data_IF_923122441757
#
_entry.id   IF_923122441757
#
_cell.length_a   1.000
_cell.length_b   1.000
_cell.length_c   1.000
_cell.angle_alpha   90.00
_cell.angle_beta   90.00
_cell.angle_gamma   90.00
#
_symmetry.space_group_name_H-M   'P 1'
#
loop_
_entity.id
_entity.type
_entity.pdbx_description
1 polymer ?
#
# COMPACT_ATOMS: atom_id res chain seq x y z
N UNK A 1 -0.36 11.17 26.81
CA UNK A 1 -0.78 11.42 27.82
C UNK A 1 -0.99 8.99 28.54
N UNK A 2 -1.51 8.73 26.91
CA UNK A 2 -1.94 7.48 27.40
C UNK A 2 -0.28 6.51 27.85
N UNK A 3 1.13 6.86 27.56
CA UNK A 3 2.04 6.08 28.25
C UNK A 3 2.20 6.55 29.22
N UNK A 4 1.90 7.75 30.27
CA UNK A 4 2.04 7.97 31.61
C UNK A 4 1.13 6.86 32.51
N UNK A 5 0.06 6.79 31.90
CA UNK A 5 -1.23 5.70 32.48
C UNK A 5 -0.86 4.31 32.24
N UNK A 6 -0.36 3.75 31.59
CA UNK A 6 0.09 2.62 31.20
C UNK A 6 1.48 2.20 32.37
N UNK A 7 2.30 3.25 32.48
CA UNK A 7 3.42 3.19 32.99
C UNK A 7 3.18 3.12 34.82
N UNK A 8 1.98 4.17 35.23
CA UNK A 8 1.63 4.53 36.55
C UNK A 8 0.91 3.09 36.66
N UNK A 9 -0.28 2.97 35.88
CA UNK A 9 -0.48 1.42 36.34
C UNK A 9 0.11 -0.09 36.73
N UNK A 10 1.06 -0.24 35.89
CA UNK A 10 2.14 -1.04 36.03
C UNK A 10 3.26 -1.51 37.44
N UNK A 11 3.52 0.32 37.52
CA UNK A 11 3.65 0.53 39.32
C UNK A 11 2.91 0.26 40.22
N UNK A 12 1.78 0.82 40.23
CA UNK A 12 0.71 0.01 41.29
C UNK A 12 0.78 -1.01 41.59
N UNK A 13 0.16 -2.25 40.16
CA UNK A 13 0.64 -3.45 40.10
C UNK A 13 1.72 -4.18 41.07
N UNK A 14 2.76 -3.98 40.60
CA UNK A 14 3.79 -3.75 41.25
C UNK A 14 3.80 -3.78 42.73
N UNK A 15 3.53 -2.55 43.40
CA UNK A 15 3.16 -2.45 44.74
C UNK A 15 2.75 -2.99 45.23
N UNK A 16 1.79 -2.83 44.63
CA UNK A 16 0.36 -4.51 45.23
C UNK A 16 0.93 -5.73 45.77
N UNK A 17 1.87 -6.02 44.18
CA UNK A 17 2.67 -7.37 44.36
C UNK A 17 3.37 -7.58 45.51
N UNK A 18 4.18 -6.70 45.30
CA UNK A 18 5.56 -6.63 46.36
C UNK A 18 4.92 -6.27 47.57
N UNK A 19 4.28 -5.84 47.82
CA UNK A 19 3.51 -5.61 49.50
C UNK A 19 3.11 -6.73 49.81
N UNK A 20 1.84 -7.74 48.78
CA UNK A 20 1.55 -9.13 49.42
C UNK A 20 2.49 -10.27 49.10
N UNK A 21 3.98 -10.16 48.90
CA UNK A 21 5.10 -10.90 49.10
C UNK A 21 5.50 -11.00 50.18
N UNK A 22 5.38 -9.25 50.85
CA UNK A 22 6.20 -8.72 52.18
C UNK A 22 5.48 -9.26 52.97
N UNK A 23 4.86 -8.84 53.07
CA UNK A 23 3.25 -9.56 54.14
C UNK A 23 3.69 -11.08 54.47
N UNK A 24 3.41 -12.25 52.79
CA UNK A 24 3.28 -13.34 52.84
C UNK A 24 4.56 -13.98 53.40
N UNK A 25 5.95 -13.37 53.62
CA UNK A 25 7.07 -13.17 53.82
C UNK A 25 6.62 -13.05 55.30
N UNK A 26 6.62 -11.91 55.44
CA UNK A 26 6.51 -11.26 57.27
C UNK A 26 5.65 -12.32 58.10
N UNK A 27 4.79 -12.77 57.65
CA UNK A 27 3.51 -13.50 58.28
C UNK A 27 4.19 -15.24 58.52
N UNK A 28 5.02 -15.85 57.39
CA UNK A 28 5.54 -16.71 57.10
C UNK A 28 6.45 -16.52 58.39
N UNK A 29 7.47 -15.54 58.15
CA UNK A 29 8.49 -15.93 59.28
C UNK A 29 8.17 -15.51 60.99
N UNK A 30 7.14 -14.80 60.64
CA UNK A 30 6.43 -14.29 61.88
C UNK A 30 5.54 -15.85 62.77
N UNK A 31 4.99 -17.06 61.67
CA UNK A 31 4.61 -18.49 61.81
C UNK A 31 5.52 -19.14 62.07
N UNK A 32 6.97 -19.00 61.80
CA UNK A 32 8.19 -20.27 62.31
C UNK A 32 8.01 -20.35 63.62
N UNK A 33 7.93 -21.23 64.20
CA UNK A 33 8.22 -21.76 65.64
C UNK A 33 9.80 -21.53 65.78
N UNK A 34 10.12 -21.53 67.03
CA UNK A 34 11.17 -21.32 67.41
C UNK A 34 12.42 -22.70 67.50
N UNK A 35 11.77 -24.10 67.52
CA UNK A 35 12.34 -25.34 68.20
C UNK A 35 12.44 -25.88 66.84
N UNK A 36 13.71 -26.40 66.49
CA UNK A 36 13.79 -27.37 65.09
C UNK A 36 13.46 -28.85 65.81
N UNK A 37 12.45 -28.84 64.66
CA UNK A 37 12.12 -30.13 64.34
C UNK A 37 9.97 -30.37 65.20
N UNK A 38 9.80 -29.46 65.29
CA UNK A 38 8.33 -29.10 65.82
C UNK A 38 7.30 -29.03 64.24
N UNK A 39 7.86 -29.25 62.98
CA UNK A 39 7.29 -29.44 61.57
C UNK A 39 7.03 -30.92 61.22
N UNK A 40 7.80 -31.88 62.43
CA UNK A 40 7.25 -33.46 61.84
C UNK A 40 5.37 -33.64 62.67
N UNK A 41 4.79 -32.92 61.44
CA UNK A 41 3.20 -33.40 61.69
C UNK A 41 3.47 -34.92 60.63
N UNK A 42 2.44 -36.01 61.42
CA UNK A 42 2.05 -36.76 60.68
C UNK A 42 1.82 -36.68 59.10
N UNK A 43 2.29 -37.49 57.85
CA UNK A 43 2.91 -37.43 56.75
C UNK A 43 1.40 -37.39 56.33
N UNK A 44 1.22 -36.41 55.41
CA UNK A 44 0.05 -35.44 55.01
C UNK A 44 -1.00 -37.03 54.36
N UNK A 45 -0.57 -37.93 53.87
CA UNK A 45 -0.88 -39.24 53.88
C UNK A 45 -1.44 -39.83 54.71
N UNK A 46 -1.32 -40.00 56.28
CA UNK A 46 -1.23 -40.57 57.25
C UNK A 46 -2.14 -40.07 58.34
N UNK A 47 -2.76 -38.98 57.74
CA UNK A 47 -3.73 -38.16 58.65
C UNK A 47 -5.23 -38.78 58.00
N UNK A 48 -5.97 -38.35 58.90
CA UNK A 48 -7.81 -39.00 58.55
C UNK A 48 -7.72 -38.01 57.66
N UNK A 49 -8.72 -38.67 56.25
CA UNK A 49 -8.97 -37.66 55.60
C UNK A 49 -10.53 -37.13 56.44
N UNK A 50 -10.65 -36.15 55.40
CA UNK A 50 -11.89 -35.30 56.14
C UNK A 50 -13.20 -36.21 55.74
N UNK A 51 -14.29 -36.38 56.89
CA UNK A 51 -15.24 -36.94 56.68
C UNK A 51 -16.61 -36.46 55.67
N UNK A 52 -16.89 -37.58 55.63
CA UNK A 52 -17.97 -37.27 54.48
C UNK A 52 -18.90 -35.73 54.75
N UNK A 53 -19.45 -35.61 56.27
CA UNK A 53 -20.20 -34.13 56.49
C UNK A 53 -19.36 -33.21 56.05
N UNK A 54 -17.74 -33.27 56.28
CA UNK A 54 -17.09 -32.00 56.25
C UNK A 54 -16.79 -31.65 54.46
N UNK A 55 -16.30 -33.04 54.17
CA UNK A 55 -16.82 -33.31 52.09
C UNK A 55 -17.70 -32.14 51.91
N UNK A 56 -18.83 -32.95 51.92
CA UNK A 56 -20.11 -32.74 51.30
C UNK A 56 -20.74 -31.05 51.75
N UNK A 57 -20.42 -30.64 52.92
CA UNK A 57 -20.87 -29.43 53.27
C UNK A 57 -19.82 -28.36 53.33
N UNK A 58 -18.73 -27.96 54.34
CA UNK A 58 -18.17 -26.35 54.38
C UNK A 58 -17.07 -26.33 53.39
N UNK A 59 -16.51 -27.70 53.14
CA UNK A 59 -15.70 -28.06 52.01
C UNK A 59 -15.99 -27.81 50.61
N UNK A 60 -16.92 -28.27 50.48
CA UNK A 60 -17.60 -28.17 48.98
C UNK A 60 -18.15 -27.21 48.68
N UNK A 61 -18.90 -26.23 49.75
CA UNK A 61 -19.34 -25.09 50.00
C UNK A 61 -18.45 -23.88 49.11
N UNK A 62 -17.08 -23.86 49.84
CA UNK A 62 -16.12 -23.03 49.26
C UNK A 62 -15.38 -23.51 48.30
N UNK A 63 -15.40 -24.14 47.98
CA UNK A 63 -14.66 -24.73 46.51
C UNK A 63 -16.04 -24.07 45.53
N UNK A 64 -17.02 -24.41 45.73
CA UNK A 64 -18.28 -23.77 44.79
C UNK A 64 -18.51 -22.36 44.70
N UNK A 65 -17.99 -21.88 45.94
CA UNK A 65 -17.92 -20.14 45.55
C UNK A 65 -16.94 -20.00 45.32
N UNK A 66 -15.58 -20.35 45.36
CA UNK A 66 -14.58 -20.34 44.24
C UNK A 66 -14.75 -20.23 42.78
N UNK A 67 -15.46 -21.51 42.91
CA UNK A 67 -16.22 -21.68 41.38
C UNK A 67 -16.83 -20.25 40.70
N UNK A 68 -17.89 -19.93 41.43
CA UNK A 68 -19.02 -18.92 41.21
C UNK A 68 -18.50 -17.69 41.47
N UNK A 69 -17.16 -17.47 41.89
CA UNK A 69 -16.10 -16.00 41.83
C UNK A 69 -15.34 -15.96 40.84
N UNK A 70 -15.12 -17.25 39.83
CA UNK A 70 -14.35 -17.95 38.63
C UNK A 70 -15.41 -17.81 37.76
N UNK A 71 -16.57 -17.97 37.88
CA UNK A 71 -17.53 -17.72 36.96
C UNK A 71 -18.53 -16.21 36.97
N UNK A 72 -18.12 -15.65 37.84
CA UNK A 72 -18.91 -14.00 37.66
C UNK A 72 -17.55 -13.66 36.95
N UNK A 73 -15.93 -13.51 36.89
CA UNK A 73 -14.87 -12.87 36.25
C UNK A 73 -15.11 -13.83 34.87
N UNK A 74 -15.30 -14.48 34.55
CA UNK A 74 -15.46 -14.88 32.54
C UNK A 74 -16.50 -14.14 32.42
N UNK A 75 -17.79 -14.26 32.94
CA UNK A 75 -18.78 -13.44 32.59
C UNK A 75 -18.77 -12.33 32.08
N UNK A 76 -18.17 -11.17 33.53
CA UNK A 76 -17.75 -9.91 33.29
C UNK A 76 -17.20 -9.54 32.44
N UNK A 77 -15.48 -10.31 32.05
CA UNK A 77 -14.28 -10.13 31.50
C UNK A 77 -14.30 -10.19 30.23
N UNK A 78 -15.08 -11.31 29.60
CA UNK A 78 -15.42 -11.66 28.61
C UNK A 78 -16.15 -10.63 28.00
N UNK A 79 -17.28 -10.27 28.20
CA UNK A 79 -17.48 -9.33 27.35
C UNK A 79 -16.98 -7.48 27.66
N UNK A 80 -16.50 -7.19 28.05
CA UNK A 80 -15.57 -6.14 28.78
C UNK A 80 -14.05 -6.10 27.83
N UNK A 81 -14.04 -7.49 27.16
CA UNK A 81 -12.95 -7.86 26.31
C UNK A 81 -13.41 -7.80 24.91
N UNK A 82 -14.49 -8.03 24.66
CA UNK A 82 -14.75 -7.87 23.62
C UNK A 82 -15.71 -6.44 23.01
N UNK A 83 -15.91 -5.56 23.78
CA UNK A 83 -16.30 -4.39 23.63
C UNK A 83 -15.00 -3.43 23.46
N UNK A 84 -13.94 -4.21 23.46
CA UNK A 84 -12.74 -3.05 23.44
C UNK A 84 -11.51 -3.67 21.95
N UNK A 85 -12.19 -4.90 21.50
CA UNK A 85 -11.97 -5.60 20.48
C UNK A 85 -11.53 -4.66 19.06
N UNK A 86 -12.50 -4.34 18.64
CA UNK A 86 -12.78 -3.16 17.67
C UNK A 86 -11.71 -2.09 17.86
N UNK A 87 -11.47 -1.38 18.58
CA UNK A 87 -10.11 -0.52 18.95
C UNK A 87 -8.67 -0.92 19.01
N UNK A 88 -8.84 -2.47 19.18
CA UNK A 88 -7.40 -3.24 19.52
C UNK A 88 -7.43 -3.44 17.90
N UNK A 89 -8.17 -3.68 17.13
CA UNK A 89 -8.10 -4.61 16.11
C UNK A 89 -7.86 -3.28 14.93
N UNK A 90 -8.17 -1.84 15.56
CA UNK A 90 -7.80 -0.70 14.59
C UNK A 90 -6.42 -0.45 14.86
N UNK A 91 -5.82 -0.37 16.39
CA UNK A 91 -4.93 -0.11 16.25
C UNK A 91 -3.41 -0.87 15.67
N UNK A 92 -3.94 -2.48 15.69
CA UNK A 92 -3.16 -3.28 15.25
C UNK A 92 -2.60 -3.21 13.84
N UNK A 93 -3.43 -2.83 13.27
CA UNK A 93 -4.09 -2.17 11.92
C UNK A 93 -3.20 -1.58 11.47
N UNK A 94 -3.45 -0.02 12.09
CA UNK A 94 -2.12 1.31 12.14
C UNK A 94 -1.05 0.86 12.45
N UNK A 95 -0.51 -0.20 13.19
CA UNK A 95 0.38 -0.24 14.00
C UNK A 95 1.39 -1.11 12.57
N UNK A 96 0.51 -1.99 12.16
CA UNK A 96 0.71 -3.05 10.89
C UNK A 96 1.22 -1.73 9.75
N UNK A 97 0.26 -1.02 9.14
CA UNK A 97 0.64 -0.15 8.45
C UNK A 97 2.10 0.97 8.37
N UNK A 98 2.00 1.18 9.39
CA UNK A 98 2.49 2.12 9.58
C UNK A 98 4.41 1.48 9.61
N UNK A 99 4.51 0.37 10.24
CA UNK A 99 5.40 -0.50 10.08
C UNK A 99 6.06 -0.84 8.84
N UNK A 100 5.29 -1.38 7.91
CA UNK A 100 5.13 -1.47 6.69
C UNK A 100 5.52 -0.41 5.73
N UNK A 101 5.01 0.30 5.86
CA UNK A 101 5.45 1.75 5.07
C UNK A 101 6.72 2.15 5.34
N UNK A 102 7.01 2.24 6.57
CA UNK A 102 8.59 2.45 7.05
C UNK A 102 9.72 1.47 7.02
N UNK A 103 9.52 0.35 6.41
CA UNK A 103 10.21 -0.59 6.16
C UNK A 103 10.31 -0.33 4.21
N UNK A 104 9.28 -0.17 3.92
CA UNK A 104 8.98 0.26 2.28
C UNK A 104 10.06 1.30 1.79
N UNK A 105 9.58 2.54 2.78
CA UNK A 105 10.67 3.38 2.38
C UNK A 105 12.09 3.45 2.53
N UNK A 106 12.46 2.38 3.86
CA UNK A 106 13.86 2.14 3.80
C UNK A 106 14.06 1.17 1.85
N UNK A 107 13.42 0.18 1.74
CA UNK A 107 13.61 -0.51 0.15
C UNK A 107 13.46 0.83 -0.78
N UNK A 108 12.86 2.15 -1.00
CA UNK A 108 12.68 3.01 -2.07
C UNK A 108 13.48 3.87 -1.85
N UNK A 109 14.45 3.84 -1.15
CA UNK A 109 15.66 4.77 -0.57
C UNK A 109 16.81 4.64 -1.44
N UNK A 110 17.96 5.53 -1.81
CA UNK A 110 18.69 5.30 -2.69
C UNK A 110 19.67 4.57 -2.40
N UNK A 111 20.95 3.96 -2.99
CA UNK A 111 21.91 2.60 -3.32
C UNK A 111 22.38 3.11 -1.51
N UNK A 112 22.53 4.60 -1.06
CA UNK A 112 23.94 5.28 -0.58
C UNK A 112 23.23 4.97 0.85
N UNK A 113 21.89 5.16 1.19
CA UNK A 113 21.04 5.22 2.83
C UNK A 113 20.59 3.47 2.57
N UNK A 114 21.32 2.26 1.68
CA UNK A 114 20.60 0.62 1.92
C UNK A 114 19.32 0.90 1.19
N UNK A 115 18.87 1.31 0.31
CA UNK A 115 17.81 1.21 -0.51
C UNK A 115 18.24 0.75 -1.89
N UNK A 116 16.91 0.24 -2.68
CA UNK A 116 16.98 -0.63 -3.91
C UNK A 116 16.89 0.62 -5.02
N UNK A 117 17.52 2.14 -4.85
CA UNK A 117 17.13 3.30 -5.60
C UNK A 117 16.38 3.50 -6.08
N UNK A 118 14.75 3.01 -5.91
CA UNK A 118 13.55 3.81 -6.80
C UNK A 118 13.95 4.87 -6.82
N UNK A 119 13.75 5.91 -5.18
CA UNK A 119 14.27 7.22 -5.72
C UNK A 119 14.77 7.48 -6.22
N UNK A 120 16.04 7.27 -6.56
CA UNK A 120 16.72 7.92 -7.54
C UNK A 120 16.41 7.99 -9.26
N UNK A 121 15.49 6.92 -9.55
CA UNK A 121 15.04 7.16 -10.59
C UNK A 121 13.32 7.83 -10.61
N UNK A 122 13.12 7.23 -9.31
CA UNK A 122 11.60 8.41 -9.49
C UNK A 122 11.81 9.90 -9.13
N UNK A 123 12.43 10.07 -8.63
CA UNK A 123 12.66 11.86 -8.33
C UNK A 123 12.54 11.80 -6.39
N UNK A 124 13.07 10.87 -5.97
CA UNK A 124 13.56 11.38 -4.84
C UNK A 124 12.36 10.34 -4.15
N UNK A 125 12.39 10.56 -2.42
CA UNK A 125 11.46 9.83 -1.81
C UNK A 125 9.86 10.27 -1.86
N UNK A 126 9.78 11.30 -2.23
CA UNK A 126 8.54 11.54 -2.96
C UNK A 126 7.82 11.47 -4.29
N UNK A 127 9.24 10.83 -4.92
CA UNK A 127 8.88 9.55 -6.41
C UNK A 127 7.62 11.25 -7.19
N UNK A 128 8.12 12.13 -7.46
CA UNK A 128 7.72 13.38 -8.12
C UNK A 128 8.34 13.21 -9.62
N UNK A 129 8.77 11.99 -9.90
CA UNK A 129 9.08 12.16 -11.42
C UNK A 129 10.59 12.13 -11.20
N UNK A 130 11.27 11.42 -12.46
CA UNK A 130 12.74 11.88 -12.62
C UNK A 130 13.73 11.28 -13.65
N UNK A 131 14.87 10.93 -14.22
CA UNK A 131 14.94 10.61 -15.35
C UNK A 131 16.29 9.70 -14.69
N UNK A 132 16.57 8.58 -15.32
CA UNK A 132 17.55 7.41 -15.27
C UNK A 132 18.07 6.97 -16.54
N UNK A 133 19.57 6.99 -16.18
CA UNK A 133 20.30 6.80 -17.43
C UNK A 133 19.85 5.21 -18.00
N UNK A 134 19.79 4.86 -19.69
CA UNK A 134 19.43 3.65 -19.90
C UNK A 134 20.51 2.92 -21.15
N UNK A 135 21.21 1.80 -21.34
CA UNK A 135 21.61 1.38 -22.13
C UNK A 135 20.76 0.75 -23.20
N UNK A 136 20.26 1.40 -24.56
CA UNK A 136 19.62 0.88 -25.70
C UNK A 136 20.58 0.94 -26.88
N UNK A 137 20.48 -0.60 -26.73
CA UNK A 137 20.30 -1.14 -28.35
C UNK A 137 19.62 -1.24 -29.32
N UNK A 138 20.12 -0.61 -30.48
CA UNK A 138 19.55 -0.42 -31.37
C UNK A 138 19.47 -2.15 -32.57
N UNK A 139 18.47 -2.24 -32.15
CA UNK A 139 18.10 -4.09 -33.33
C UNK A 139 18.53 -4.01 -34.41
N UNK A 140 18.72 -2.76 -34.96
CA UNK A 140 19.43 -2.71 -36.57
C UNK A 140 20.59 -3.08 -36.92
N UNK A 141 21.21 -2.23 -35.99
CA UNK A 141 23.03 -1.99 -36.40
C UNK A 141 23.77 -2.32 -34.76
N UNK A 142 22.81 -3.36 -34.08
CA UNK A 142 23.67 -3.38 -32.55
C UNK A 142 24.72 -2.58 -31.72
N UNK A 143 24.00 -1.29 -32.20
CA UNK A 143 24.84 -0.45 -31.79
C UNK A 143 24.67 0.21 -30.18
N UNK A 144 25.26 0.16 -28.94
CA UNK A 144 24.42 0.48 -27.78
C UNK A 144 24.65 2.20 -28.02
N UNK A 145 23.98 2.07 -27.33
CA UNK A 145 23.90 4.48 -26.59
C UNK A 145 23.05 4.14 -25.97
N UNK A 146 23.24 5.33 -24.64
CA UNK A 146 22.96 5.79 -23.31
C UNK A 146 21.77 6.91 -23.73
N UNK A 147 21.28 6.71 -23.35
CA UNK A 147 19.44 7.46 -23.14
C UNK A 147 19.16 8.11 -21.66
N UNK A 148 18.83 9.39 -21.80
CA UNK A 148 18.20 9.64 -20.83
C UNK A 148 16.34 9.34 -20.45
N UNK A 149 16.17 8.13 -20.07
CA UNK A 149 15.17 7.84 -19.77
C UNK A 149 14.03 8.50 -18.71
N UNK A 150 13.14 9.05 -19.28
CA UNK A 150 11.93 9.86 -18.17
C UNK A 150 11.17 8.52 -17.33
N UNK A 151 11.84 8.43 -16.16
CA UNK A 151 10.94 7.75 -15.19
C UNK A 151 9.58 8.31 -14.47
N UNK A 152 8.68 8.00 -14.81
CA UNK A 152 7.64 8.27 -14.16
C UNK A 152 6.76 8.56 -12.81
N UNK A 153 6.49 10.02 -12.90
CA UNK A 153 6.12 9.93 -11.26
C UNK A 153 5.26 9.20 -10.40
N UNK A 154 5.45 8.43 -9.27
CA UNK A 154 4.71 7.39 -8.67
C UNK A 154 3.84 8.58 -7.93
N UNK A 155 3.93 9.38 -6.71
CA UNK A 155 3.00 9.92 -6.60
C UNK A 155 1.47 9.82 -6.80
N UNK A 156 1.56 9.62 -7.91
CA UNK A 156 -0.25 9.65 -8.66
C UNK A 156 -0.50 8.27 -8.95
N UNK A 157 0.68 6.79 -8.95
CA UNK A 157 0.46 6.15 -9.24
C UNK A 157 -0.88 5.28 -8.89
N UNK A 158 -1.45 5.45 -7.90
CA UNK A 158 -2.52 4.60 -7.11
C UNK A 158 -4.02 5.19 -7.63
N UNK A 159 -3.85 6.37 -8.81
CA UNK A 159 -5.09 6.76 -9.33
C UNK A 159 -5.35 5.70 -10.46
N UNK A 160 -4.29 5.22 -10.83
CA UNK A 160 -4.42 4.92 -11.99
C UNK A 160 -3.99 3.16 -12.24
N UNK A 161 -3.85 2.54 -11.43
CA UNK A 161 -2.87 1.09 -11.20
C UNK A 161 -3.64 0.75 -9.80
N UNK A 162 -3.98 -1.01 -9.74
CA UNK A 162 -4.54 -1.61 -8.49
C UNK A 162 -2.96 -1.60 -7.91
N UNK A 163 -3.27 -1.98 -6.59
CA UNK A 163 -1.80 -2.91 -6.24
C UNK A 163 -1.74 -4.19 -6.82
N UNK A 164 -2.32 -4.88 -7.47
CA UNK A 164 -1.91 -6.01 -8.20
C UNK A 164 -1.23 -5.79 -9.55
N UNK A 165 -1.23 -4.74 -9.71
CA UNK A 165 -0.80 -4.65 -11.29
C UNK A 165 0.70 -3.69 -10.71
N UNK A 166 0.21 -2.84 -9.80
CA UNK A 166 1.69 -2.33 -9.32
C UNK A 166 2.66 -3.39 -8.95
N UNK A 167 2.16 -4.47 -7.92
CA UNK A 167 2.91 -5.47 -7.64
C UNK A 167 3.50 -6.61 -8.95
N UNK A 168 2.37 -6.96 -9.93
CA UNK A 168 3.01 -7.16 -11.09
C UNK A 168 3.95 -6.46 -11.60
N UNK A 169 3.85 -5.06 -12.00
CA UNK A 169 5.50 -4.26 -12.53
C UNK A 169 6.26 -4.68 -11.40
N UNK A 170 6.17 -4.07 -10.32
CA UNK A 170 7.45 -4.47 -9.12
C UNK A 170 8.20 -6.19 -9.53
N UNK A 171 6.90 -6.93 -9.18
CA UNK A 171 8.08 -8.78 -9.88
C UNK A 171 8.28 -8.95 -11.19
N UNK A 172 7.69 -8.05 -12.59
CA UNK A 172 8.40 -8.62 -13.61
C UNK A 172 9.22 -7.35 -14.28
N UNK A 173 8.91 -6.10 -13.89
CA UNK A 173 9.33 -5.23 -14.06
C UNK A 173 8.62 -4.44 -15.35
N UNK A 174 9.30 -3.60 -16.44
CA UNK A 174 8.73 -3.46 -17.66
C UNK A 174 9.85 -3.19 -18.49
N UNK A 175 9.50 -4.82 -19.51
CA UNK A 175 10.64 -4.54 -20.55
C UNK A 175 10.54 -3.81 -21.79
N UNK A 176 11.66 -3.03 -22.30
CA UNK A 176 11.80 -1.96 -23.01
C UNK A 176 12.66 -0.73 -22.32
N UNK A 177 12.44 -1.02 -21.06
CA UNK A 177 12.51 0.12 -19.97
C UNK A 177 13.84 0.15 -18.82
N UNK A 178 13.97 0.86 -18.06
CA UNK A 178 15.40 0.49 -16.83
C UNK A 178 14.00 0.23 -16.01
N UNK A 179 12.92 0.10 -15.58
CA UNK A 179 12.64 -0.79 -14.73
C UNK A 179 12.50 -2.41 -14.71
N UNK A 180 13.90 -3.23 -13.98
CA UNK A 180 13.80 -4.24 -13.98
C UNK A 180 13.05 -4.85 -13.58
N UNK A 181 12.97 -6.39 -13.03
CA UNK A 181 11.87 -7.10 -12.54
C UNK A 181 13.11 -7.14 -10.81
N UNK A 182 12.19 -6.51 -9.83
CA UNK A 182 12.08 -6.59 -8.36
C UNK A 182 11.92 -7.71 -7.55
N UNK A 183 10.85 -8.19 -7.68
CA UNK A 183 10.14 -9.65 -7.12
C UNK A 183 11.10 -10.58 -7.55
N UNK A 184 11.68 -11.44 -6.51
CA UNK A 184 12.38 -12.99 -6.49
C UNK A 184 11.38 -13.89 -7.97
N UNK A 185 10.49 -13.58 -7.98
CA UNK A 185 9.42 -14.58 -9.43
C UNK A 185 9.66 -13.80 -10.24
N UNK A 186 10.28 -12.66 -10.84
CA UNK A 186 11.05 -12.27 -11.92
C UNK A 186 12.07 -12.14 -12.12
N UNK A 187 12.65 -12.47 -10.81
CA UNK A 187 14.55 -12.96 -10.96
C UNK A 187 14.99 -11.81 -10.09
N UNK A 188 14.36 -10.99 -9.42
CA UNK A 188 14.78 -9.54 -8.61
C UNK A 188 14.89 -10.18 -7.03
N UNK A 189 15.54 -9.19 -6.90
CA UNK A 189 15.93 -9.29 -5.33
C UNK A 189 15.36 -9.42 -3.75
N UNK A 190 13.76 -8.85 -4.17
CA UNK A 190 13.01 -8.76 -2.95
C UNK A 190 12.03 -9.91 -3.18
N UNK A 191 11.77 -10.45 -2.00
CA UNK A 191 11.01 -11.21 -1.52
C UNK A 191 9.38 -10.86 -1.64
N UNK A 192 8.04 -11.32 -1.61
CA UNK A 192 6.66 -11.04 -1.54
C UNK A 192 6.27 -9.61 -0.34
N UNK A 193 6.94 -10.11 0.90
CA UNK A 193 7.15 -9.07 1.65
C UNK A 193 7.50 -7.95 1.38
N UNK A 194 8.62 -7.87 0.90
CA UNK A 194 9.39 -6.40 0.79
C UNK A 194 8.58 -5.60 -0.27
N UNK A 195 7.89 -6.63 -1.41
CA UNK A 195 7.19 -6.17 -2.38
C UNK A 195 5.83 -5.09 -1.72
N UNK A 196 5.21 -5.90 -0.98
CA UNK A 196 3.94 -5.76 -0.07
C UNK A 196 4.32 -4.13 0.43
N UNK A 197 5.84 -4.48 1.40
CA UNK A 197 6.18 -2.98 2.08
C UNK A 197 5.98 -1.55 1.18
N UNK A 198 6.79 -2.13 -0.20
CA UNK A 198 6.85 -1.40 -1.18
C UNK A 198 5.68 -0.12 -1.40
N UNK A 199 4.75 -1.26 -1.69
CA UNK A 199 3.58 -0.74 -2.27
C UNK A 199 2.70 -0.25 -0.85
N UNK A 200 2.80 -0.33 0.50
CA UNK A 200 2.38 0.56 1.67
C UNK A 200 3.47 1.60 1.62
N UNK A 201 4.14 1.94 1.13
CA UNK A 201 5.32 2.70 0.68
C UNK A 201 4.35 3.78 0.03
N UNK A 202 4.57 3.04 -1.38
CA UNK A 202 3.96 3.97 -2.55
C UNK A 202 2.38 4.84 -2.24
N UNK A 203 1.70 4.04 -1.58
CA UNK A 203 0.44 4.11 -1.05
C UNK A 203 0.23 5.73 -0.26
N UNK A 204 1.18 5.82 0.76
CA UNK A 204 1.98 6.82 2.03
C UNK A 204 2.26 7.98 1.48
N UNK A 205 2.74 8.00 -0.09
CA UNK A 205 3.50 9.28 -0.68
C UNK A 205 2.34 9.47 -1.88
N UNK A 206 1.24 9.03 -1.76
CA UNK A 206 0.26 9.70 -3.18
C UNK A 206 0.26 10.75 -2.89
N UNK A 207 -0.53 11.85 -3.72
CA UNK A 207 -1.01 12.94 -3.65
C UNK A 207 -2.67 13.05 -2.90
N UNK A 208 -2.95 13.49 -1.71
CA UNK A 208 -4.36 13.68 -1.49
C UNK A 208 -5.56 13.58 -2.45
N UNK A 209 -6.44 12.71 -2.58
CA UNK A 209 -7.66 13.19 -3.93
C UNK A 209 -8.04 14.21 -3.17
N UNK A 210 -8.98 15.16 -4.12
CA UNK A 210 -9.84 15.94 -3.91
C UNK A 210 -11.67 14.96 -4.22
N UNK A 211 -12.22 15.07 -3.08
CA UNK A 211 -13.82 14.65 -3.08
C UNK A 211 -13.24 12.95 -2.11
N UNK A 212 -12.41 12.73 -1.31
CA UNK A 212 -12.40 11.79 -0.96
C UNK A 212 -13.09 11.69 0.62
N UNK A 213 -14.38 11.04 0.62
CA UNK A 213 -14.58 11.23 2.29
C UNK A 213 -14.22 10.07 2.43
N UNK A 214 -14.03 8.58 2.36
CA UNK A 214 -13.52 7.94 3.16
C UNK A 214 -12.04 7.51 2.03
N UNK A 215 -10.59 7.71 2.92
CA UNK A 215 -9.50 7.16 2.14
C UNK A 215 -9.54 5.56 2.40
N UNK A 216 -8.81 5.31 1.57
CA UNK A 216 -8.25 4.09 1.89
C UNK A 216 -7.71 2.94 2.79
N UNK A 217 -7.53 4.01 3.76
CA UNK A 217 -6.49 3.65 5.08
C UNK A 217 -5.81 4.54 5.07
N UNK A 218 -5.21 4.05 7.08
CA UNK A 218 -4.99 5.22 7.28
C UNK A 218 -3.21 6.16 6.63
N UNK A 219 -3.08 5.07 6.21
CA UNK A 219 -1.13 6.30 5.03
C UNK A 219 -2.17 5.49 3.65
N UNK A 220 -3.09 6.03 3.09
CA UNK A 220 -3.41 5.85 2.00
C UNK A 220 -4.42 7.01 1.65
N UNK A 221 -4.27 8.10 1.01
CA UNK A 221 -5.06 9.08 0.67
C UNK A 221 -6.20 9.27 -0.67
N UNK A 222 -5.83 7.83 -1.17
CA UNK A 222 -6.72 7.98 -1.99
C UNK A 222 -8.14 7.11 -2.26
N UNK A 223 -9.21 6.97 -2.88
CA UNK A 223 -10.54 6.34 -3.00
C UNK A 223 -11.04 6.19 -4.06
N UNK A 224 -11.95 5.44 -3.78
CA UNK A 224 -12.74 4.82 -5.33
C UNK A 224 -13.12 5.89 -6.38
N UNK A 225 -13.93 7.32 -5.70
CA UNK A 225 -14.53 8.35 -6.65
C UNK A 225 -13.38 9.82 -6.53
N UNK A 226 -12.18 9.08 -6.05
CA UNK A 226 -11.87 10.93 -5.69
C UNK A 226 -10.71 11.06 -7.32
N UNK A 227 -10.60 12.59 -7.08
CA UNK A 227 -10.11 13.11 -8.32
C UNK A 227 -8.65 13.70 -8.12
N UNK A 228 -7.81 13.68 -9.35
CA UNK A 228 -6.63 14.64 -8.89
C UNK A 228 -6.89 16.10 -9.01
N UNK A 229 -6.38 16.59 -7.71
CA UNK A 229 -6.47 18.25 -6.96
C UNK A 229 -6.91 19.12 -8.47
N UNK A 230 -7.92 20.05 -7.69
CA UNK A 230 -8.26 20.96 -8.87
C UNK A 230 -6.74 21.50 -9.28
N UNK A 231 -5.89 22.06 -8.49
CA UNK A 231 -4.59 22.53 -8.87
C UNK A 231 -3.80 21.81 -9.54
N UNK A 232 -3.15 20.44 -9.16
CA UNK A 232 -2.83 19.52 -10.27
C UNK A 232 -3.16 19.47 -11.88
N UNK A 233 -4.50 19.47 -11.53
CA UNK A 233 -5.48 19.28 -12.88
C UNK A 233 -5.81 20.45 -13.77
N UNK A 234 -5.19 21.79 -13.04
CA UNK A 234 -5.05 23.21 -13.64
C UNK A 234 -3.72 22.83 -14.30
N UNK A 235 -2.32 22.66 -13.81
CA UNK A 235 -1.25 22.44 -14.16
C UNK A 235 -1.48 21.29 -15.28
N UNK A 236 -1.72 20.58 -15.86
CA UNK A 236 -1.95 19.57 -16.62
C UNK A 236 -2.57 20.46 -18.36
N UNK A 237 -3.68 21.43 -17.82
CA UNK A 237 -4.03 21.99 -18.92
C UNK A 237 -3.48 22.86 -19.32
N UNK A 238 -2.84 23.71 -18.66
CA UNK A 238 -2.16 24.69 -18.72
C UNK A 238 -0.52 24.72 -19.61
N UNK A 239 -0.30 23.31 -19.12
CA UNK A 239 1.32 23.09 -20.00
C UNK A 239 0.67 22.58 -21.29
N UNK A 240 -0.63 21.78 -20.91
CA UNK A 240 -1.20 21.52 -22.64
C UNK A 240 -1.33 22.65 -23.66
N UNK A 241 -2.41 23.62 -22.74
CA UNK A 241 -2.34 25.12 -23.85
C UNK A 241 -1.61 25.87 -23.83
N UNK A 242 0.36 25.57 -23.14
CA UNK A 242 1.01 26.33 -23.54
C UNK A 242 2.13 25.55 -24.23
N UNK A 243 2.20 24.75 -24.39
CA UNK A 243 2.37 23.61 -25.77
C UNK A 243 1.65 23.88 -27.19
N UNK A 244 0.52 23.93 -26.97
CA UNK A 244 -0.42 24.28 -28.37
C UNK A 244 -0.10 26.06 -28.69
N UNK A 245 0.12 26.82 -27.91
CA UNK A 245 0.28 28.45 -27.91
C UNK A 245 1.80 28.43 -28.47
N UNK A 246 2.71 27.68 -28.29
CA UNK A 246 3.65 27.92 -28.56
C UNK A 246 3.99 26.97 -30.20
N UNK A 247 3.14 26.52 -30.55
CA UNK A 247 3.47 25.70 -31.92
C UNK A 247 3.71 24.22 -31.35
N UNK A 248 4.17 23.67 -30.33
CA UNK A 248 4.81 22.38 -30.55
C UNK A 248 4.00 21.19 -30.59
N UNK A 249 2.77 21.69 -30.94
CA UNK A 249 1.90 20.79 -31.08
C UNK A 249 0.65 21.83 -31.28
N UNK A 250 -0.14 20.77 -32.97
CA UNK A 250 -1.47 21.51 -33.43
C UNK A 250 -2.86 21.96 -32.24
N UNK A 251 -3.14 20.69 -31.45
CA UNK A 251 -4.13 20.89 -30.77
C UNK A 251 -3.95 20.20 -28.82
N UNK A 252 -5.10 20.59 -28.20
CA UNK A 252 -4.85 20.20 -27.10
C UNK A 252 -5.01 18.37 -26.86
N UNK A 253 -5.79 18.02 -27.77
CA UNK A 253 -5.79 16.35 -27.60
C UNK A 253 -4.04 15.83 -27.59
N UNK A 254 -3.51 16.54 -28.86
CA UNK A 254 -1.97 16.33 -29.35
C UNK A 254 -0.91 16.23 -27.69
N UNK A 255 -1.69 17.78 -27.47
CA UNK A 255 -0.58 18.22 -26.94
C UNK A 255 -1.17 16.74 -25.06
N UNK A 256 -2.16 16.44 -24.92
CA UNK A 256 -2.08 15.76 -23.50
C UNK A 256 -2.01 14.77 -24.43
N UNK A 257 -2.21 14.14 -24.92
CA UNK A 257 -1.49 12.70 -25.38
C UNK A 257 0.05 12.46 -25.06
N UNK A 258 0.79 13.59 -25.71
CA UNK A 258 2.26 13.74 -25.75
C UNK A 258 2.83 14.34 -24.12
N UNK A 259 1.91 14.54 -23.31
CA UNK A 259 2.26 15.64 -22.07
C UNK A 259 3.56 15.55 -21.48
N UNK A 260 4.53 16.22 -20.98
CA UNK A 260 6.08 15.25 -20.23
C UNK A 260 5.68 16.03 -18.83
N UNK A 261 4.97 16.69 -18.70
CA UNK A 261 4.55 16.89 -16.99
C UNK A 261 4.92 15.61 -16.23
N UNK A 262 5.44 15.73 -15.32
CA UNK A 262 5.64 14.75 -13.76
C UNK A 262 6.85 13.51 -14.69
N UNK A 263 7.51 14.07 -15.36
CA UNK A 263 8.20 12.90 -16.54
C UNK A 263 6.49 11.65 -16.76
N UNK A 264 6.15 12.25 -17.69
CA UNK A 264 4.96 12.15 -18.79
C UNK A 264 4.04 10.97 -17.97
N UNK A 265 4.21 11.27 -16.36
CA UNK A 265 3.25 10.05 -15.78
C UNK A 265 1.70 9.99 -16.18
N UNK A 266 1.55 10.96 -16.93
CA UNK A 266 -0.12 11.33 -17.58
C UNK A 266 0.31 10.94 -18.92
N UNK A 267 1.30 11.17 -19.82
CA UNK A 267 1.29 10.81 -21.46
C UNK A 267 0.52 9.47 -21.77
N UNK A 268 0.09 9.43 -22.96
CA UNK A 268 -0.40 8.23 -23.36
C UNK A 268 0.86 7.62 -24.39
N UNK A 269 1.52 8.58 -24.81
CA UNK A 269 2.34 8.37 -25.83
C UNK A 269 3.42 7.47 -25.22
N UNK A 270 3.94 7.41 -23.80
CA UNK A 270 5.08 6.65 -23.05
C UNK A 270 4.48 5.19 -23.62
N UNK A 271 3.17 4.97 -23.72
CA UNK A 271 3.36 3.22 -23.94
C UNK A 271 2.82 2.99 -25.47
N UNK A 272 2.37 4.56 -26.35
CA UNK A 272 1.64 4.43 -27.44
C UNK A 272 2.72 4.73 -28.93
N UNK A 273 3.99 5.00 -28.02
CA UNK A 273 4.69 5.97 -28.96
C UNK A 273 6.17 5.45 -28.72
N UNK A 274 6.66 4.73 -29.99
CA UNK A 274 8.17 4.37 -29.37
C UNK A 274 8.78 5.57 -29.21
N UNK A 275 10.09 5.21 -28.39
CA UNK A 275 10.79 6.96 -28.11
C UNK A 275 10.87 7.86 -27.76
N UNK A 276 9.12 8.03 -27.36
CA UNK A 276 8.75 9.30 -26.43
C UNK A 276 9.82 9.19 -25.25
N UNK A 277 9.72 8.23 -24.30
CA UNK A 277 10.28 8.08 -23.08
C UNK A 277 11.57 8.49 -23.07
N UNK A 278 12.56 8.82 -24.13
CA UNK A 278 14.02 9.22 -24.27
C UNK A 278 13.97 10.33 -24.70
N UNK A 279 13.31 11.06 -25.42
CA UNK A 279 13.28 12.03 -26.24
C UNK A 279 13.86 12.08 -27.99
N UNK A 280 12.85 10.73 -28.13
CA UNK A 280 13.09 10.16 -29.49
C UNK A 280 12.13 9.57 -30.33
N UNK A 281 10.74 10.43 -30.36
CA UNK A 281 9.51 9.60 -30.18
C UNK A 281 9.32 9.44 -32.20
N UNK A 282 9.18 8.36 -32.47
CA UNK A 282 9.45 7.94 -33.67
C UNK A 282 7.12 8.28 -34.03
N UNK A 283 6.86 7.15 -34.79
CA UNK A 283 5.51 7.71 -35.43
C UNK A 283 4.37 7.72 -34.39
N UNK A 284 3.89 9.11 -33.72
CA UNK A 284 2.80 9.21 -32.74
C UNK A 284 2.14 7.88 -32.74
N UNK A 285 1.33 7.67 -31.80
CA UNK A 285 0.70 6.41 -31.58
C UNK A 285 1.14 5.41 -32.53
N UNK A 286 2.20 4.97 -33.00
CA UNK A 286 3.05 4.23 -33.42
C UNK A 286 2.64 2.68 -33.00
N UNK A 287 2.28 2.80 -31.89
CA UNK A 287 3.56 1.54 -30.47
C UNK A 287 4.26 1.58 -29.97
N UNK A 288 4.33 0.76 -29.19
CA UNK A 288 5.71 0.38 -28.29
C UNK A 288 5.45 -0.79 -27.07
N UNK A 289 4.41 -0.10 -26.11
CA UNK A 289 4.83 -0.95 -25.08
C UNK A 289 2.99 -1.46 -25.59
N UNK A 290 2.34 -0.34 -25.21
CA UNK A 290 0.44 -0.48 -26.22
C UNK A 290 0.76 -0.51 -27.87
N UNK A 291 -0.62 -1.17 -28.02
CA UNK A 291 -1.19 -1.07 -29.29
C UNK A 291 -0.83 -0.14 -30.17
N UNK A 292 -0.51 -0.23 -31.59
CA UNK A 292 -0.63 0.40 -32.64
C UNK A 292 -2.07 1.33 -32.48
N UNK A 293 -2.37 2.95 -32.02
CA UNK A 293 -3.27 3.52 -32.25
C UNK A 293 -3.65 4.43 -34.36
N UNK A 294 -2.47 4.21 -34.78
CA UNK A 294 -3.19 4.86 -36.08
C UNK A 294 -3.87 4.26 -37.32
N UNK A 295 -3.56 4.80 -38.36
CA UNK A 295 -4.23 3.93 -39.43
C UNK A 295 -5.77 4.10 -38.77
N UNK A 296 -6.37 4.81 -38.30
CA UNK A 296 -8.26 4.30 -37.89
C UNK A 296 -8.31 3.04 -36.86
N UNK A 297 -7.32 2.24 -36.58
CA UNK A 297 -6.82 1.22 -35.43
C UNK A 297 -8.14 1.69 -34.71
N UNK A 298 -7.76 2.60 -34.01
CA UNK A 298 -8.80 3.19 -32.61
C UNK A 298 -10.31 3.15 -33.03
N UNK A 299 -10.57 3.95 -34.58
CA UNK A 299 -11.87 3.64 -34.55
C UNK A 299 -12.41 2.37 -34.81
N UNK A 300 -11.18 1.64 -34.93
CA UNK A 300 -12.09 0.19 -35.99
C UNK A 300 -12.55 -0.83 -34.46
N UNK A 301 -11.53 -0.26 -33.47
CA UNK A 301 -11.53 -1.13 -32.28
C UNK A 301 -12.60 -0.53 -31.57
N UNK A 302 -13.05 0.49 -31.73
CA UNK A 302 -14.19 1.41 -30.91
C UNK A 302 -14.85 2.44 -31.51
N UNK A 303 -16.06 1.68 -32.34
CA UNK A 303 -16.84 2.65 -33.04
C UNK A 303 -17.75 3.69 -32.85
N UNK A 304 -17.58 3.64 -31.63
CA UNK A 304 -18.64 4.38 -30.65
C UNK A 304 -17.41 5.08 -29.40
N UNK A 305 -17.47 6.94 -29.68
CA UNK A 305 -16.50 7.41 -28.83
C UNK A 305 -16.56 7.49 -27.53
N UNK A 306 -17.98 7.44 -26.96
CA UNK A 306 -17.88 7.31 -25.37
C UNK A 306 -17.89 5.83 -25.18
N UNK A 307 -17.40 4.62 -25.99
CA UNK A 307 -17.00 3.48 -25.38
C UNK A 307 -15.29 3.63 -25.34
N UNK A 308 -14.69 3.97 -25.74
CA UNK A 308 -13.44 4.69 -25.86
C UNK A 308 -12.69 5.45 -24.43
N UNK A 309 -13.61 6.35 -24.45
CA UNK A 309 -13.74 7.62 -23.18
C UNK A 309 -13.76 6.53 -22.32
N UNK A 310 -15.06 5.71 -21.52
CA UNK A 310 -14.94 4.41 -20.49
C UNK A 310 -14.03 4.18 -20.70
N UNK A 311 -13.68 3.44 -21.36
CA UNK A 311 -12.23 2.70 -21.51
C UNK A 311 -10.99 3.23 -21.08
N UNK A 312 -10.73 4.33 -21.82
CA UNK A 312 -9.41 5.05 -20.90
C UNK A 312 -9.78 5.50 -19.50
N UNK A 313 -10.85 5.83 -19.23
CA UNK A 313 -11.34 6.29 -17.70
C UNK A 313 -11.24 5.21 -16.65
N UNK A 314 -11.16 3.66 -16.86
CA UNK A 314 -11.59 2.66 -16.43
C UNK A 314 -10.05 1.90 -16.92
N UNK A 315 -9.41 1.84 -17.45
CA UNK A 315 -8.17 1.00 -17.92
C UNK A 315 -9.10 -0.09 -18.61
N UNK A 316 -7.81 -1.18 -18.62
CA UNK A 316 -7.69 -2.47 -19.46
C UNK A 316 -7.83 -3.54 -18.21
N UNK A 317 -8.97 -4.32 -17.91
CA UNK A 317 -9.16 -5.10 -16.92
C UNK A 317 -8.41 -6.70 -17.60
N UNK A 318 -7.61 -7.37 -16.74
CA UNK A 318 -6.92 -9.06 -17.51
C UNK A 318 -8.47 -10.04 -17.76
N UNK A 319 -8.65 -10.21 -18.84
CA UNK A 319 -9.50 -11.29 -19.39
C UNK A 319 -11.10 -10.12 -19.77
N UNK A 320 -11.34 -9.18 -19.61
CA UNK A 320 -12.58 -8.54 -19.46
C UNK A 320 -12.34 -7.97 -21.32
N UNK A 321 -13.43 -8.11 -22.02
CA UNK A 321 -13.91 -7.60 -23.43
C UNK A 321 -13.48 -5.88 -23.06
N UNK A 322 -12.70 -5.80 -24.32
CA UNK A 322 -13.33 -4.10 -24.34
C UNK A 322 -13.21 -3.79 -25.96
N UNK A 323 -14.13 -2.82 -26.11
CA UNK A 323 -14.63 -2.36 -27.67
C UNK A 323 -14.88 -3.41 -28.67
N UNK A 324 -14.56 -3.77 -29.88
CA UNK A 324 -15.03 -4.74 -30.25
C UNK A 324 -14.82 -5.86 -30.49
N UNK A 325 -13.22 -6.51 -30.49
CA UNK A 325 -12.66 -7.52 -29.97
C UNK A 325 -11.38 -7.67 -29.68
N UNK A 326 -11.45 -6.74 -28.32
CA UNK A 326 -10.33 -6.77 -27.39
C UNK A 326 -10.52 -7.57 -26.18
N UNK A 327 -9.58 -8.21 -26.10
CA UNK A 327 -9.18 -8.59 -24.42
C UNK A 327 -8.34 -7.60 -23.49
N UNK A 328 -8.39 -7.33 -22.63
CA UNK A 328 -8.10 -6.55 -22.01
C UNK A 328 -6.68 -7.29 -20.98
N UNK A 329 -5.76 -6.59 -20.92
CA UNK A 329 -4.23 -7.41 -20.22
C UNK A 329 -4.17 -7.17 -19.19
N UNK A 330 -5.06 -6.21 -18.13
CA UNK A 330 -5.08 -5.47 -17.22
C UNK A 330 -3.35 -4.38 -17.00
N UNK A 331 -3.13 -4.01 -18.12
CA UNK A 331 -1.63 -3.33 -18.36
C UNK A 331 -2.05 -1.61 -19.02
N UNK A 332 -3.26 -1.27 -19.56
CA UNK A 332 -3.94 0.31 -19.82
C UNK A 332 -4.01 0.50 -18.99
N UNK A 333 -3.77 1.72 -17.65
CA UNK A 333 -3.93 2.11 -16.92
C UNK A 333 -5.36 3.04 -16.84
N UNK A 334 -6.27 2.75 -15.57
CA UNK A 334 -7.11 3.43 -15.56
C UNK A 334 -6.96 5.05 -15.68
N UNK A 335 -7.81 6.24 -16.40
CA UNK A 335 -7.22 7.52 -15.83
C UNK A 335 -8.27 8.50 -15.67
N UNK A 336 -9.61 7.98 -15.49
CA UNK A 336 -10.74 9.03 -15.13
C UNK A 336 -10.58 9.74 -13.50
N UNK A 337 -9.70 9.01 -12.94
CA UNK A 337 -9.54 9.98 -11.62
C UNK A 337 -8.03 10.82 -11.96
N UNK A 338 -7.37 10.92 -13.28
CA UNK A 338 -6.59 12.21 -13.29
C UNK A 338 -7.11 13.33 -14.63
N UNK A 339 -7.78 12.58 -15.24
CA UNK A 339 -8.54 13.87 -16.18
C UNK A 339 -9.92 13.77 -16.29
N UNK A 340 -10.27 15.06 -16.65
CA UNK A 340 -11.53 15.37 -16.89
C UNK A 340 -12.39 14.81 -17.76
N UNK A 341 -13.47 14.82 -17.89
CA UNK A 341 -14.06 14.09 -19.26
C UNK A 341 -13.79 15.00 -20.67
N UNK A 342 -14.25 16.09 -20.29
CA UNK A 342 -13.52 17.04 -21.38
C UNK A 342 -12.16 16.70 -21.82
N UNK A 343 -11.34 16.13 -20.86
CA UNK A 343 -9.83 15.99 -21.43
C UNK A 343 -9.71 15.01 -21.95
N UNK A 344 -10.43 13.72 -21.78
CA UNK A 344 -10.62 12.46 -21.75
C UNK A 344 -11.27 12.67 -23.80
N UNK A 345 -12.74 13.33 -23.66
CA UNK A 345 -12.81 14.06 -25.24
C UNK A 345 -11.87 14.52 -26.09
N UNK A 346 -10.89 15.38 -25.69
CA UNK A 346 -9.75 15.93 -26.62
C UNK A 346 -8.85 14.85 -26.63
N UNK A 347 -8.72 14.02 -25.85
CA UNK A 347 -7.51 12.94 -26.25
C UNK A 347 -7.98 12.08 -27.04
N UNK A 348 -9.44 11.40 -26.79
CA UNK A 348 -9.83 10.48 -27.69
C UNK A 348 -10.10 10.97 -29.52
N UNK A 349 -10.38 12.38 -29.59
CA UNK A 349 -11.15 12.95 -30.56
C UNK A 349 -9.19 12.94 -31.32
N UNK A 350 -8.17 13.45 -30.65
CA UNK A 350 -6.95 13.30 -31.35
C UNK A 350 -6.30 11.58 -31.68
N UNK A 351 -6.67 10.61 -30.84
CA UNK A 351 -6.52 9.13 -30.98
C UNK A 351 -7.12 8.87 -32.04
N UNK A 352 -8.22 8.87 -32.33
CA UNK A 352 -9.51 9.14 -33.42
C UNK A 352 -8.90 9.83 -34.83
N UNK A 353 -8.15 10.51 -34.76
CA UNK A 353 -7.66 10.83 -36.18
C UNK A 353 -6.22 10.72 -36.63
N UNK A 354 -5.93 9.71 -35.34
CA UNK A 354 -4.01 9.25 -35.44
C UNK A 354 -4.42 7.89 -36.76
#
# INVERSE_FOLDING_TARGET
MFAATSTSIAWVILLISLAGWAFYAFSNIRSSRAEIGSEQKLAANRKPYYDDEILEGPRLERVQVLGLFFLVIITVALPLYWVLEPNRTAEAQFGFEKRFTKWGAELFAATADGGYNCSGCHGGMKATGGVAAYAMTDPKTAEVKSVSWKAPALNTVMYRYTDEEIRFILNYGRPFSPMSAWGIIGGGPLTDQNITTLIEYLKSIQIPQDNCVEPRGPYNPTCVDGKLPAAENKAIISEAQRLVDNGTHATLGESLFNLSLNSGAYSCARCHTKGWSYDDPQATGGGAFGPNLTGGSSVRQFPNQSEMIAFISNGSELGKRYGEQGQGGGRMPAFGQVYTQDQLKLIVEYVRSL
#
